data_IF_835201003185
#
_entry.id   IF_835201003185
#
_cell.length_a   1.000
_cell.length_b   1.000
_cell.length_c   1.000
_cell.angle_alpha   90.00
_cell.angle_beta   90.00
_cell.angle_gamma   90.00
#
_symmetry.space_group_name_H-M   'P 1'
#
loop_
_entity.id
_entity.type
_entity.pdbx_description
1 polymer ?
2 water ?
#
# COMPACT_ATOMS: atom_id res chain seq x y z
N UNK A 1 -15.09 2.89 -13.95
CA UNK A 1 -14.26 2.72 -12.76
C UNK A 1 -13.55 4.04 -12.50
N UNK A 2 -13.39 4.36 -11.22
CA UNK A 2 -12.82 5.64 -10.78
C UNK A 2 -11.31 5.63 -10.65
N UNK A 3 -10.70 4.45 -10.50
CA UNK A 3 -9.26 4.37 -10.29
C UNK A 3 -8.84 2.92 -10.13
N UNK A 4 -7.54 2.73 -10.01
CA UNK A 4 -6.94 1.41 -10.00
C UNK A 4 -6.06 1.26 -8.77
N UNK A 5 -6.31 0.24 -7.97
CA UNK A 5 -5.55 -0.02 -6.75
C UNK A 5 -5.03 -1.46 -6.82
N UNK A 6 -3.74 -1.64 -6.55
CA UNK A 6 -3.16 -2.97 -6.43
C UNK A 6 -2.99 -3.25 -4.95
N UNK A 7 -3.43 -4.42 -4.51
CA UNK A 7 -3.34 -4.83 -3.11
C UNK A 7 -2.48 -6.09 -3.03
N UNK A 8 -1.40 -6.02 -2.26
CA UNK A 8 -0.43 -7.11 -2.18
C UNK A 8 -0.33 -7.55 -0.72
N UNK A 9 -0.54 -8.84 -0.47
CA UNK A 9 -0.43 -9.37 0.87
C UNK A 9 0.58 -10.50 0.94
N UNK A 10 1.53 -10.43 1.86
CA UNK A 10 2.57 -11.46 2.01
C UNK A 10 2.57 -11.97 3.43
N UNK A 11 2.71 -13.28 3.60
CA UNK A 11 2.65 -13.88 4.92
C UNK A 11 1.21 -13.99 5.39
N UNK A 12 1.05 -14.64 6.55
CA UNK A 12 -0.28 -15.00 7.03
C UNK A 12 -1.10 -13.76 7.34
N UNK A 13 -0.54 -12.82 8.12
CA UNK A 13 -1.23 -11.57 8.42
C UNK A 13 -1.52 -10.78 7.15
N UNK A 14 -0.50 -10.64 6.29
CA UNK A 14 -0.64 -9.82 5.10
C UNK A 14 -1.70 -10.35 4.16
N UNK A 15 -1.78 -11.68 4.00
CA UNK A 15 -2.77 -12.23 3.08
C UNK A 15 -4.17 -12.05 3.61
N UNK A 16 -4.35 -12.21 4.92
CA UNK A 16 -5.67 -12.05 5.51
C UNK A 16 -6.13 -10.60 5.42
N UNK A 17 -5.26 -9.67 5.80
CA UNK A 17 -5.59 -8.25 5.72
C UNK A 17 -5.80 -7.82 4.27
N UNK A 18 -4.97 -8.33 3.35
CA UNK A 18 -5.12 -7.94 1.94
C UNK A 18 -6.47 -8.39 1.39
N UNK A 19 -6.90 -9.61 1.74
CA UNK A 19 -8.19 -10.08 1.26
C UNK A 19 -9.34 -9.23 1.80
N UNK A 20 -9.26 -8.85 3.08
CA UNK A 20 -10.32 -8.03 3.68
C UNK A 20 -10.39 -6.65 3.05
N UNK A 21 -9.22 -6.04 2.82
CA UNK A 21 -9.16 -4.75 2.14
C UNK A 21 -9.79 -4.85 0.76
N UNK A 22 -9.39 -5.85 -0.02
CA UNK A 22 -9.96 -6.01 -1.36
C UNK A 22 -11.47 -6.21 -1.30
N UNK A 23 -11.93 -6.99 -0.32
CA UNK A 23 -13.36 -7.24 -0.17
C UNK A 23 -14.12 -5.94 0.15
N UNK A 24 -13.50 -5.02 0.88
CA UNK A 24 -14.23 -3.90 1.45
C UNK A 24 -13.98 -2.58 0.74
N UNK A 25 -13.13 -2.55 -0.28
CA UNK A 25 -12.97 -1.31 -1.04
C UNK A 25 -14.18 -1.05 -1.94
N UNK A 26 -14.48 0.23 -2.09
CA UNK A 26 -15.60 0.68 -2.90
C UNK A 26 -15.56 0.01 -4.27
N UNK A 27 -16.66 -0.55 -4.75
CA UNK A 27 -16.64 -1.29 -6.04
C UNK A 27 -16.37 -0.43 -7.26
N UNK A 28 -16.40 0.90 -7.12
CA UNK A 28 -15.98 1.80 -8.20
C UNK A 28 -14.46 1.81 -8.36
N UNK A 29 -13.73 1.18 -7.47
CA UNK A 29 -12.29 1.03 -7.59
C UNK A 29 -12.00 -0.29 -8.27
N UNK A 30 -11.14 -0.26 -9.28
CA UNK A 30 -10.67 -1.48 -9.95
C UNK A 30 -9.52 -2.07 -9.13
N UNK A 31 -9.74 -3.22 -8.49
CA UNK A 31 -8.81 -3.76 -7.52
C UNK A 31 -8.14 -5.00 -8.11
N UNK A 32 -6.82 -5.07 -7.99
CA UNK A 32 -6.00 -6.21 -8.42
C UNK A 32 -5.29 -6.75 -7.17
N UNK A 33 -5.63 -7.97 -6.78
CA UNK A 33 -5.17 -8.57 -5.53
C UNK A 33 -4.08 -9.61 -5.84
N UNK A 34 -2.96 -9.52 -5.12
CA UNK A 34 -1.78 -10.36 -5.33
C UNK A 34 -1.36 -10.92 -3.98
N UNK A 35 -1.15 -12.23 -3.91
CA UNK A 35 -0.71 -12.87 -2.67
C UNK A 35 0.73 -13.40 -2.81
N UNK A 36 1.53 -13.20 -1.76
CA UNK A 36 2.89 -13.73 -1.67
C UNK A 36 3.77 -13.16 -2.79
N UNK A 37 4.05 -11.86 -2.64
CA UNK A 37 5.01 -11.19 -3.50
C UNK A 37 6.39 -11.84 -3.37
N UNK A 38 6.95 -12.27 -4.49
CA UNK A 38 8.30 -12.83 -4.54
C UNK A 38 9.22 -11.92 -5.36
N UNK A 39 9.01 -11.84 -6.67
CA UNK A 39 9.89 -11.04 -7.52
C UNK A 39 9.43 -9.59 -7.51
N UNK A 40 10.26 -8.71 -6.94
CA UNK A 40 9.99 -7.28 -7.00
C UNK A 40 9.84 -6.81 -8.45
N UNK A 41 10.64 -7.36 -9.37
CA UNK A 41 10.54 -6.97 -10.76
C UNK A 41 9.23 -7.45 -11.40
N UNK A 42 8.75 -8.62 -10.99
CA UNK A 42 7.46 -9.09 -11.50
C UNK A 42 6.31 -8.28 -10.93
N UNK A 43 6.36 -7.98 -9.63
CA UNK A 43 5.41 -7.04 -9.04
C UNK A 43 5.43 -5.73 -9.80
N UNK A 44 6.63 -5.23 -10.11
CA UNK A 44 6.76 -3.96 -10.81
C UNK A 44 6.04 -4.00 -12.16
N UNK A 45 6.18 -5.11 -12.89
CA UNK A 45 5.49 -5.22 -14.17
C UNK A 45 3.98 -5.27 -13.98
N UNK A 46 3.50 -6.05 -13.01
CA UNK A 46 2.06 -6.13 -12.76
C UNK A 46 1.50 -4.79 -12.34
N UNK A 47 2.30 -3.98 -11.61
CA UNK A 47 1.86 -2.64 -11.25
C UNK A 47 1.80 -1.74 -12.48
N UNK A 48 2.74 -1.92 -13.41
CA UNK A 48 2.75 -1.11 -14.62
C UNK A 48 1.61 -1.50 -15.56
N UNK A 49 1.29 -2.80 -15.67
CA UNK A 49 0.22 -3.22 -16.56
C UNK A 49 -1.14 -2.81 -16.00
N UNK A 50 -1.35 -2.94 -14.70
CA UNK A 50 -2.61 -2.49 -14.12
C UNK A 50 -2.73 -0.97 -14.12
N UNK A 51 -1.65 -0.24 -14.40
CA UNK A 51 -1.68 1.21 -14.39
C UNK A 51 -2.13 1.76 -13.03
N UNK A 52 -1.50 1.25 -11.98
CA UNK A 52 -1.97 1.45 -10.62
C UNK A 52 -1.89 2.91 -10.20
N UNK A 53 -2.99 3.43 -9.63
CA UNK A 53 -2.95 4.73 -8.97
C UNK A 53 -2.37 4.63 -7.57
N UNK A 54 -2.68 3.55 -6.86
CA UNK A 54 -2.17 3.34 -5.52
C UNK A 54 -1.84 1.86 -5.37
N UNK A 55 -0.86 1.58 -4.52
CA UNK A 55 -0.46 0.21 -4.22
C UNK A 55 -0.45 0.06 -2.71
N UNK A 56 -1.17 -0.95 -2.22
CA UNK A 56 -1.29 -1.24 -0.80
C UNK A 56 -0.47 -2.50 -0.55
N UNK A 57 0.57 -2.40 0.27
CA UNK A 57 1.49 -3.51 0.53
C UNK A 57 1.35 -3.90 2.00
N UNK A 58 0.93 -5.13 2.28
CA UNK A 58 0.65 -5.56 3.65
C UNK A 58 1.44 -6.84 3.91
N UNK A 59 2.20 -6.86 5.02
CA UNK A 59 2.77 -8.09 5.53
C UNK A 59 4.29 -8.01 5.68
N UNK A 60 4.92 -9.17 5.57
CA UNK A 60 6.34 -9.34 5.82
C UNK A 60 6.85 -10.39 4.85
N UNK A 61 8.18 -10.47 4.64
CA UNK A 61 9.30 -9.75 5.27
C UNK A 61 9.31 -8.26 4.97
N UNK A 62 9.83 -7.47 5.93
CA UNK A 62 9.85 -6.02 5.79
C UNK A 62 10.64 -5.58 4.59
N UNK A 63 11.78 -6.23 4.34
CA UNK A 63 12.62 -5.80 3.22
C UNK A 63 11.87 -5.92 1.91
N UNK A 64 11.04 -6.95 1.78
CA UNK A 64 10.25 -7.12 0.56
C UNK A 64 9.17 -6.06 0.47
N UNK A 65 8.41 -5.87 1.54
CA UNK A 65 7.38 -4.83 1.56
C UNK A 65 7.94 -3.46 1.20
N UNK A 66 9.05 -3.07 1.83
CA UNK A 66 9.66 -1.79 1.50
C UNK A 66 10.15 -1.75 0.06
N UNK A 67 10.73 -2.84 -0.43
CA UNK A 67 11.22 -2.85 -1.82
C UNK A 67 10.06 -2.70 -2.79
N UNK A 68 8.97 -3.42 -2.56
CA UNK A 68 7.80 -3.30 -3.42
C UNK A 68 7.25 -1.88 -3.36
N UNK A 69 7.13 -1.33 -2.15
CA UNK A 69 6.54 0.01 -2.03
C UNK A 69 7.41 1.06 -2.68
N UNK A 70 8.75 0.95 -2.54
CA UNK A 70 9.64 1.89 -3.22
C UNK A 70 9.49 1.78 -4.74
N UNK A 71 9.35 0.57 -5.26
CA UNK A 71 9.19 0.41 -6.70
C UNK A 71 7.89 1.05 -7.18
N UNK A 72 6.81 0.87 -6.42
CA UNK A 72 5.54 1.51 -6.75
C UNK A 72 5.64 3.02 -6.70
N UNK A 73 6.28 3.57 -5.66
CA UNK A 73 6.43 5.01 -5.58
C UNK A 73 7.25 5.54 -6.75
N UNK A 74 8.27 4.78 -7.17
CA UNK A 74 9.09 5.19 -8.31
C UNK A 74 8.28 5.27 -9.59
N UNK A 75 7.24 4.45 -9.70
CA UNK A 75 6.31 4.46 -10.83
C UNK A 75 5.20 5.48 -10.67
N UNK A 76 5.25 6.30 -9.63
CA UNK A 76 4.27 7.37 -9.46
C UNK A 76 2.99 6.99 -8.73
N UNK A 77 2.91 5.80 -8.17
CA UNK A 77 1.73 5.42 -7.41
C UNK A 77 1.80 5.96 -5.97
N UNK A 78 0.64 6.29 -5.42
CA UNK A 78 0.56 6.41 -3.97
C UNK A 78 0.81 5.05 -3.33
N UNK A 79 1.39 5.03 -2.13
CA UNK A 79 1.66 3.75 -1.47
C UNK A 79 1.16 3.78 -0.04
N UNK A 80 0.59 2.64 0.37
CA UNK A 80 0.12 2.40 1.72
C UNK A 80 0.84 1.15 2.18
N UNK A 81 1.63 1.25 3.24
CA UNK A 81 2.49 0.14 3.69
C UNK A 81 2.07 -0.23 5.10
N UNK A 82 1.71 -1.50 5.30
CA UNK A 82 1.17 -1.96 6.56
C UNK A 82 1.97 -3.18 7.01
N UNK A 83 2.67 -3.04 8.12
CA UNK A 83 3.62 -4.03 8.61
C UNK A 83 3.04 -4.65 9.88
N UNK A 84 2.91 -5.98 9.96
CA UNK A 84 2.49 -6.60 11.22
C UNK A 84 3.50 -6.34 12.33
N UNK A 85 3.06 -6.53 13.57
CA UNK A 85 3.94 -6.29 14.71
C UNK A 85 5.28 -7.00 14.56
N UNK A 86 6.37 -6.22 14.64
CA UNK A 86 7.75 -6.67 14.71
C UNK A 86 8.47 -5.72 15.66
N UNK A 87 9.36 -6.20 16.52
CA UNK A 87 10.09 -5.29 17.42
C UNK A 87 11.12 -4.50 16.64
N UNK A 88 11.31 -3.24 17.05
CA UNK A 88 12.46 -2.47 16.63
C UNK A 88 12.43 -1.95 15.21
N UNK A 89 11.24 -1.81 14.61
CA UNK A 89 11.16 -1.40 13.20
C UNK A 89 10.93 0.10 13.02
N UNK A 90 10.79 0.86 14.11
CA UNK A 90 10.42 2.27 13.98
C UNK A 90 11.37 3.04 13.07
N UNK A 91 12.68 2.96 13.33
CA UNK A 91 13.63 3.76 12.57
C UNK A 91 13.77 3.27 11.13
N UNK A 92 13.75 1.95 10.93
CA UNK A 92 13.75 1.43 9.57
C UNK A 92 12.55 1.95 8.79
N UNK A 93 11.38 1.98 9.41
CA UNK A 93 10.18 2.47 8.71
C UNK A 93 10.27 3.98 8.47
N UNK A 94 10.83 4.74 9.42
CA UNK A 94 11.00 6.17 9.21
C UNK A 94 11.91 6.44 8.02
N UNK A 95 13.01 5.69 7.92
CA UNK A 95 13.93 5.85 6.80
C UNK A 95 13.28 5.45 5.48
N UNK A 96 12.52 4.35 5.49
CA UNK A 96 11.77 3.99 4.28
C UNK A 96 10.85 5.12 3.86
N UNK A 97 10.10 5.69 4.81
CA UNK A 97 9.14 6.72 4.46
C UNK A 97 9.83 7.95 3.90
N UNK A 98 10.95 8.33 4.50
CA UNK A 98 11.71 9.46 3.99
C UNK A 98 12.20 9.21 2.57
N UNK A 99 12.68 8.00 2.28
CA UNK A 99 13.15 7.68 0.94
C UNK A 99 12.01 7.65 -0.06
N UNK A 100 10.91 6.97 0.28
CA UNK A 100 9.79 6.88 -0.64
C UNK A 100 9.17 8.25 -0.90
N UNK A 101 9.18 9.14 0.09
CA UNK A 101 8.61 10.47 -0.12
C UNK A 101 9.47 11.33 -1.04
N UNK A 102 10.71 10.95 -1.31
CA UNK A 102 11.52 11.74 -2.25
C UNK A 102 10.88 11.77 -3.64
N UNK A 103 10.10 10.75 -4.00
CA UNK A 103 9.42 10.74 -5.28
C UNK A 103 8.27 11.74 -5.35
N UNK A 104 7.83 12.28 -4.21
CA UNK A 104 6.81 13.30 -4.16
C UNK A 104 5.39 12.80 -4.08
N UNK A 105 5.19 11.48 -3.98
CA UNK A 105 3.85 10.91 -3.85
C UNK A 105 3.41 10.76 -2.41
N UNK A 106 2.17 10.30 -2.27
CA UNK A 106 1.59 10.04 -0.96
C UNK A 106 2.15 8.73 -0.41
N UNK A 107 2.61 8.77 0.84
CA UNK A 107 3.25 7.62 1.46
C UNK A 107 2.66 7.47 2.85
N UNK A 108 1.97 6.37 3.12
CA UNK A 108 1.32 6.18 4.42
C UNK A 108 1.79 4.85 5.00
N UNK A 109 2.19 4.84 6.27
CA UNK A 109 2.79 3.65 6.87
C UNK A 109 2.09 3.37 8.19
N UNK A 110 1.72 2.11 8.42
CA UNK A 110 1.11 1.67 9.68
C UNK A 110 1.91 0.50 10.22
N UNK A 111 2.29 0.57 11.50
CA UNK A 111 3.13 -0.46 12.10
C UNK A 111 2.43 -1.10 13.29
N UNK A 112 2.45 -2.43 13.35
CA UNK A 112 2.07 -3.12 14.57
C UNK A 112 0.60 -3.07 14.93
N UNK A 113 -0.28 -2.99 13.94
CA UNK A 113 -1.71 -2.88 14.20
C UNK A 113 -2.39 -4.23 14.03
N UNK A 114 -3.60 -4.33 14.58
CA UNK A 114 -4.41 -5.51 14.34
C UNK A 114 -4.87 -5.55 12.88
N UNK A 115 -5.37 -6.71 12.47
CA UNK A 115 -5.90 -6.85 11.10
C UNK A 115 -7.03 -5.85 10.87
N UNK A 116 -7.98 -5.76 11.79
CA UNK A 116 -9.09 -4.85 11.50
C UNK A 116 -8.65 -3.38 11.51
N UNK A 117 -7.68 -3.01 12.37
CA UNK A 117 -7.11 -1.66 12.31
C UNK A 117 -6.41 -1.42 10.98
N UNK A 118 -5.68 -2.43 10.49
CA UNK A 118 -5.03 -2.34 9.17
C UNK A 118 -6.06 -2.08 8.08
N UNK A 119 -7.16 -2.83 8.11
CA UNK A 119 -8.22 -2.66 7.12
C UNK A 119 -8.80 -1.25 7.20
N UNK A 120 -9.08 -0.77 8.42
CA UNK A 120 -9.65 0.57 8.56
C UNK A 120 -8.68 1.65 8.09
N UNK A 121 -7.39 1.47 8.36
CA UNK A 121 -6.38 2.43 7.94
C UNK A 121 -6.29 2.51 6.42
N UNK A 122 -6.27 1.34 5.75
CA UNK A 122 -6.25 1.33 4.29
C UNK A 122 -7.50 2.00 3.72
N UNK A 123 -8.66 1.70 4.31
CA UNK A 123 -9.90 2.29 3.81
C UNK A 123 -9.91 3.81 4.03
N UNK A 124 -9.39 4.29 5.16
CA UNK A 124 -9.38 5.74 5.38
C UNK A 124 -8.45 6.46 4.39
N UNK A 125 -7.26 5.89 4.15
CA UNK A 125 -6.33 6.54 3.21
C UNK A 125 -6.90 6.52 1.80
N UNK A 126 -7.47 5.39 1.38
CA UNK A 126 -8.06 5.31 0.04
C UNK A 126 -9.22 6.29 -0.09
N UNK A 127 -10.04 6.41 0.95
CA UNK A 127 -11.11 7.42 0.97
C UNK A 127 -10.56 8.82 0.72
N UNK A 128 -9.48 9.19 1.42
CA UNK A 128 -8.90 10.51 1.21
C UNK A 128 -8.32 10.63 -0.19
N UNK A 129 -7.64 9.58 -0.66
CA UNK A 129 -6.97 9.59 -1.96
C UNK A 129 -7.96 9.79 -3.11
N UNK A 130 -9.18 9.30 -2.96
CA UNK A 130 -10.20 9.43 -4.00
C UNK A 130 -11.13 10.62 -3.77
N UNK A 131 -10.88 11.46 -2.75
CA UNK A 131 -11.79 12.58 -2.49
C UNK A 131 -11.72 13.60 -3.63
N UNK A 132 -12.84 14.28 -3.88
CA UNK A 132 -12.82 15.42 -4.79
C UNK A 132 -11.98 16.53 -4.18
N UNK A 133 -11.57 17.48 -5.02
CA UNK A 133 -10.61 18.49 -4.57
C UNK A 133 -11.27 19.76 -4.05
N UNK A 134 -12.49 19.68 -3.50
CA UNK A 134 -13.17 20.90 -3.08
C UNK A 134 -12.73 21.35 -1.69
N UNK A 135 -11.41 21.38 -1.43
CA UNK A 135 -10.90 21.84 -0.15
C UNK A 135 -9.74 22.82 -0.31
N UNK A 136 -9.10 23.19 0.80
CA UNK A 136 -8.13 24.28 0.83
C UNK A 136 -6.70 23.82 0.54
N UNK A 137 -6.17 22.91 1.37
CA UNK A 137 -4.79 22.45 1.24
C UNK A 137 -4.71 21.23 0.34
N UNK A 138 -3.66 21.19 -0.50
CA UNK A 138 -3.51 20.16 -1.53
C UNK A 138 -2.10 19.61 -1.51
N UNK A 139 -1.97 18.32 -1.77
CA UNK A 139 -0.67 17.66 -1.75
C UNK A 139 0.08 17.96 -3.04
#
# INVERSE_FOLDING_TARGET
MWGKVVVIGSGEYGKRAAQRVADLLDPRIDVYLIFDAKSTDEIRKMIKDHGADAVIVIGAPLGTAFAIAKAAAELGAAVIVIIPRRPGVREAARRFGEEARKYGGRVEVLLGATVEEAVAFARRVVQQFFALEHHHHHH
#
